data_IF_136652963978
#
_entry.id   IF_136652963978
#
_cell.length_a   1.000
_cell.length_b   1.000
_cell.length_c   1.000
_cell.angle_alpha   90.00
_cell.angle_beta   90.00
_cell.angle_gamma   90.00
#
_symmetry.space_group_name_H-M   'P 1'
#
loop_
_entity.id
_entity.type
_entity.pdbx_description
1 polymer ?
#
# COMPACT_ATOMS: atom_id res chain seq x y z
N UNK A 1 -4.35 4.42 8.22
CA UNK A 1 -3.54 5.24 7.81
C UNK A 1 -2.19 4.94 8.34
N UNK A 2 -1.00 4.74 8.14
CA UNK A 2 0.09 4.27 8.99
C UNK A 2 0.74 5.39 9.55
N UNK A 3 1.45 5.57 10.86
CA UNK A 3 2.35 6.74 10.89
C UNK A 3 3.09 7.01 10.24
N UNK A 4 3.47 6.53 9.33
CA UNK A 4 4.25 6.99 7.68
C UNK A 4 3.67 7.87 6.71
N UNK A 5 2.45 7.93 6.94
CA UNK A 5 1.16 8.69 6.41
C UNK A 5 1.55 10.20 6.66
N UNK A 6 1.60 10.64 7.89
CA UNK A 6 1.70 11.48 8.51
C UNK A 6 3.17 12.24 8.64
N UNK A 7 4.21 11.11 8.20
CA UNK A 7 5.59 11.74 8.25
C UNK A 7 6.26 12.46 7.04
N UNK A 8 5.89 11.37 5.99
CA UNK A 8 5.96 12.32 4.39
C UNK A 8 4.28 12.82 4.13
N UNK A 9 4.42 13.97 3.49
CA UNK A 9 3.61 15.19 3.12
C UNK A 9 2.83 14.52 1.91
N UNK A 10 2.25 13.20 2.29
CA UNK A 10 1.71 12.72 1.22
C UNK A 10 0.27 13.60 1.05
N UNK A 11 -0.89 14.34 1.65
CA UNK A 11 -1.66 15.21 1.21
C UNK A 11 -1.82 16.20 0.44
N UNK A 12 -0.47 16.43 -0.05
CA UNK A 12 0.15 17.52 -0.84
C UNK A 12 0.85 17.32 -2.24
N UNK A 13 1.07 15.81 -2.16
CA UNK A 13 1.17 15.04 -3.96
C UNK A 13 0.29 14.31 -4.02
N UNK A 14 -0.36 13.37 -3.59
CA UNK A 14 -1.75 12.73 -4.19
C UNK A 14 -2.39 13.03 -5.35
N UNK A 15 -3.08 14.54 -4.78
CA UNK A 15 -3.65 15.23 -6.45
C UNK A 15 -3.15 15.25 -7.57
N UNK A 16 -1.75 15.72 -7.54
CA UNK A 16 -0.89 16.24 -8.51
C UNK A 16 -0.33 14.80 -9.11
N UNK A 17 -0.14 13.81 -8.62
CA UNK A 17 0.11 12.35 -9.14
C UNK A 17 -0.97 12.02 -9.96
N UNK A 18 -2.11 11.65 -8.95
CA UNK A 18 -3.33 11.57 -9.66
C UNK A 18 -3.38 12.32 -11.00
N UNK A 19 -3.95 13.50 -11.47
CA UNK A 19 -4.07 14.45 -12.60
C UNK A 19 -2.46 13.91 -13.27
N UNK A 20 -1.53 13.21 -13.08
CA UNK A 20 -0.47 13.07 -14.28
C UNK A 20 -0.84 11.80 -14.47
N UNK A 21 -1.19 11.07 -13.86
CA UNK A 21 -1.54 9.44 -14.08
C UNK A 21 -2.60 8.76 -14.46
N UNK A 22 -3.49 9.64 -14.51
CA UNK A 22 -5.66 10.01 -15.44
C UNK A 22 -4.96 10.12 -16.57
N UNK A 23 -4.44 10.23 -17.25
CA UNK A 23 -4.40 10.79 -18.88
C UNK A 23 -3.70 9.65 -19.20
N UNK A 24 -2.93 8.75 -18.29
CA UNK A 24 -1.97 7.49 -19.05
C UNK A 24 -2.47 6.51 -19.37
N UNK A 25 -3.91 6.43 -18.77
CA UNK A 25 -4.36 5.14 -18.35
C UNK A 25 -4.80 4.81 -19.80
N UNK A 26 -4.85 3.54 -20.26
CA UNK A 26 -4.81 2.18 -19.02
C UNK A 26 -3.55 2.32 -18.82
N UNK A 27 -3.29 2.19 -17.70
CA UNK A 27 -2.22 1.44 -16.90
C UNK A 27 -1.98 0.20 -16.11
N UNK A 28 -1.13 -0.54 -16.02
CA UNK A 28 -1.13 -1.84 -15.08
C UNK A 28 -0.99 -1.39 -13.59
N UNK A 29 -2.08 -1.79 -12.74
CA UNK A 29 -2.03 -1.66 -11.44
C UNK A 29 -0.83 -2.08 -10.49
N UNK A 30 -0.25 -1.15 -9.88
CA UNK A 30 0.59 -1.80 -8.44
C UNK A 30 0.57 -2.95 -7.92
N UNK A 31 -0.60 -3.26 -7.58
CA UNK A 31 -1.01 -4.14 -6.59
C UNK A 31 -1.36 -5.35 -7.15
N UNK A 32 -2.03 -5.41 -8.62
CA UNK A 32 -2.96 -6.98 -9.16
C UNK A 32 -2.29 -6.78 -10.86
N UNK A 33 -2.97 -8.10 -10.93
CA UNK A 33 -1.88 -8.04 -11.84
C UNK A 33 -2.47 -7.83 -13.51
N UNK A 34 -3.80 -7.11 -12.86
CA UNK A 34 -4.75 -6.10 -14.04
C UNK A 34 -4.93 -4.78 -14.21
N UNK A 35 -5.24 -4.18 -15.83
CA UNK A 35 -5.19 -2.68 -15.75
C UNK A 35 -6.40 -2.10 -15.20
N UNK A 36 -5.68 -0.64 -14.67
CA UNK A 36 -7.07 0.21 -14.43
C UNK A 36 -7.27 1.37 -15.90
N UNK A 37 -8.60 0.85 -16.38
CA UNK A 37 -9.10 1.71 -16.93
C UNK A 37 -9.55 3.06 -16.99
N UNK A 38 -9.50 4.18 -17.85
CA UNK A 38 -10.12 5.22 -17.84
C UNK A 38 -11.64 4.95 -17.60
N UNK A 39 -11.99 6.28 -16.07
CA UNK A 39 -13.11 5.91 -15.71
C UNK A 39 -13.01 5.38 -14.43
N UNK A 40 -12.42 4.21 -14.23
CA UNK A 40 -12.02 3.49 -13.07
C UNK A 40 -11.77 4.03 -11.97
N UNK A 41 -12.08 3.92 -10.63
CA UNK A 41 -12.12 4.12 -9.81
C UNK A 41 -10.76 3.88 -8.97
N UNK A 42 -9.68 4.74 -9.01
CA UNK A 42 -8.09 4.20 -8.54
C UNK A 42 -8.16 5.02 -7.36
N UNK A 43 -6.85 4.80 -6.63
CA UNK A 43 -5.63 5.34 -5.86
C UNK A 43 -4.26 5.39 -6.45
N UNK A 44 -3.70 6.17 -5.92
CA UNK A 44 -1.61 5.99 -6.12
C UNK A 44 -1.11 5.28 -4.90
N UNK A 45 -1.18 4.40 -5.40
CA UNK A 45 -0.25 3.32 -4.86
C UNK A 45 1.57 3.33 -5.14
N UNK A 46 2.10 2.89 -3.62
CA UNK A 46 3.60 2.24 -4.11
C UNK A 46 4.11 1.49 -4.62
N UNK A 47 5.10 1.37 -5.64
CA UNK A 47 5.38 -0.32 -6.48
C UNK A 47 6.57 -0.97 -5.31
N UNK A 48 7.36 -0.09 -4.88
CA UNK A 48 8.05 0.19 -3.47
C UNK A 48 7.37 0.50 -2.26
N UNK A 49 6.97 -0.39 -1.35
CA UNK A 49 6.42 0.10 -0.30
C UNK A 49 6.95 1.49 0.30
N UNK A 50 6.69 2.87 1.15
CA UNK A 50 6.76 3.59 1.47
C UNK A 50 7.95 3.59 3.13
N UNK A 51 7.77 1.60 3.84
CA UNK A 51 8.68 1.11 4.67
C UNK A 51 9.96 0.55 4.42
N UNK A 52 9.94 0.60 3.05
CA UNK A 52 11.58 0.05 2.41
C UNK A 52 12.30 0.98 1.70
N UNK A 53 11.81 1.97 1.78
CA UNK A 53 12.31 3.17 1.35
C UNK A 53 11.71 4.36 0.28
N UNK A 54 10.68 3.38 0.28
CA UNK A 54 9.58 4.19 -1.58
C UNK A 54 9.86 4.90 -1.38
N UNK A 55 10.05 6.25 -2.15
CA UNK A 55 9.54 7.54 -2.22
C UNK A 55 8.27 8.05 -3.05
N UNK A 56 7.86 8.84 -2.67
CA UNK A 56 6.30 9.62 -3.51
C UNK A 56 6.16 9.88 -4.59
N UNK A 57 7.54 9.69 -5.55
CA UNK A 57 7.92 9.89 -7.16
C UNK A 57 7.20 9.44 -7.96
N UNK A 58 7.35 10.21 -9.47
CA UNK A 58 6.65 9.40 -10.32
C UNK A 58 7.18 8.00 -11.09
N UNK A 59 8.51 7.56 -10.73
CA UNK A 59 9.28 6.06 -11.30
C UNK A 59 8.56 5.34 -10.33
N UNK A 60 7.57 5.57 -8.24
CA UNK A 60 8.06 4.58 -7.72
C UNK A 60 6.45 4.51 -7.00
N UNK A 61 5.45 5.67 -7.83
CA UNK A 61 4.15 5.34 -7.81
C UNK A 61 3.34 4.98 -9.01
N UNK A 62 2.43 4.46 -8.49
CA UNK A 62 1.23 3.89 -10.18
C UNK A 62 -0.29 3.63 -9.84
N UNK A 63 -0.92 3.81 -10.66
CA UNK A 63 -2.54 3.47 -10.18
C UNK A 63 -2.67 2.12 -9.47
N UNK A 64 -3.60 2.36 -8.65
CA UNK A 64 -3.92 1.48 -7.80
C UNK A 64 -5.45 1.23 -7.44
N UNK A 65 -6.30 0.26 -7.89
CA UNK A 65 -7.83 -0.10 -7.95
C UNK A 65 -8.16 0.40 -6.58
N UNK A 66 -9.09 1.12 -6.02
CA UNK A 66 -9.71 1.38 -5.50
C UNK A 66 -10.37 0.26 -5.01
N UNK A 67 -11.11 -0.52 -5.65
CA UNK A 67 -11.88 -1.69 -5.45
C UNK A 67 -11.38 -2.70 -6.70
N UNK A 68 -11.02 -3.79 -6.66
CA UNK A 68 -10.68 -4.44 -8.40
C UNK A 68 -12.09 -5.85 -8.17
N UNK A 69 -12.82 -5.24 -9.08
CA UNK A 69 -13.78 -6.57 -9.56
C UNK A 69 -13.41 -8.21 -9.86
N UNK A 70 -12.21 -7.82 -10.45
CA UNK A 70 -11.64 -8.92 -10.69
C UNK A 70 -10.58 -9.90 -9.76
N UNK A 71 -10.51 -9.49 -8.98
CA UNK A 71 -9.79 -9.19 -7.01
C UNK A 71 -10.51 -9.53 -6.44
N UNK A 72 -11.77 -9.46 -6.00
CA UNK A 72 -12.79 -8.84 -4.98
C UNK A 72 -12.11 -8.29 -3.42
N UNK A 73 -11.15 -7.25 -3.94
CA UNK A 73 -10.66 -6.83 -2.95
C UNK A 73 -10.31 -5.24 -3.47
N UNK A 74 -9.64 -4.39 -1.71
CA UNK A 74 -9.25 -3.14 -2.61
C UNK A 74 -8.02 -3.73 -2.86
N UNK A 75 -6.94 -2.88 -3.45
CA UNK A 75 -6.33 -3.41 -4.25
C UNK A 75 -4.88 -2.86 -3.33
N UNK A 76 -4.94 -1.36 -2.94
CA UNK A 76 -4.19 -0.36 -2.56
C UNK A 76 -3.87 -0.78 -0.72
N UNK A 77 -5.05 -1.38 0.00
CA UNK A 77 -5.18 -1.56 0.68
C UNK A 77 -4.79 -2.93 1.43
N UNK A 78 -3.96 -3.82 0.48
CA UNK A 78 -4.23 -4.99 0.70
C UNK A 78 -2.75 -5.28 1.53
N UNK A 79 -1.58 -4.29 0.60
CA UNK A 79 -0.33 -4.71 0.54
C UNK A 79 -0.01 -3.92 2.29
N UNK A 80 -0.32 -2.97 2.62
CA UNK A 80 -0.46 -2.67 3.95
C UNK A 80 -1.09 -3.20 5.50
N UNK A 81 -2.19 -3.91 4.68
CA UNK A 81 -3.11 -4.81 5.73
C UNK A 81 -1.89 -6.06 6.15
N UNK A 82 -1.42 -6.85 4.95
CA UNK A 82 -1.01 -8.21 5.43
C UNK A 82 0.07 -7.86 6.11
N UNK A 83 1.02 -7.18 5.44
CA UNK A 83 2.01 -6.32 6.50
C UNK A 83 1.93 -5.58 8.10
N UNK A 84 1.11 -5.19 8.35
CA UNK A 84 0.06 -4.83 9.08
C UNK A 84 -0.33 -5.92 10.11
N UNK A 85 -1.05 -6.66 9.32
CA UNK A 85 -1.17 -8.05 10.41
C UNK A 85 0.37 -8.35 10.97
N UNK A 86 1.20 -8.94 10.04
CA UNK A 86 2.55 -9.08 10.41
C UNK A 86 3.49 -8.77 11.59
N UNK A 87 3.12 -7.50 11.48
CA UNK A 87 4.06 -6.71 12.80
C UNK A 87 2.92 -7.10 13.86
N UNK A 88 1.57 -7.01 13.78
CA UNK A 88 0.55 -7.16 15.18
C UNK A 88 0.56 -8.75 15.58
N UNK A 89 0.78 -9.37 14.47
CA UNK A 89 0.84 -10.90 15.25
C UNK A 89 2.53 -11.21 15.61
N UNK A 90 3.53 -10.26 14.98
CA UNK A 90 4.69 -10.45 15.75
C UNK A 90 5.00 -10.12 17.13
N UNK A 91 3.97 -9.21 17.88
CA UNK A 91 4.54 -8.57 18.97
C UNK A 91 3.38 -9.26 19.86
N UNK A 92 2.17 -10.34 19.57
CA UNK A 92 1.29 -10.85 20.16
C UNK A 92 1.83 -12.22 20.23
N UNK A 93 2.89 -12.65 19.50
CA UNK A 93 4.23 -13.68 19.91
C UNK A 93 4.76 -13.71 20.38
N UNK A 94 5.62 -12.14 20.64
CA UNK A 94 6.03 -11.76 21.48
C UNK A 94 5.94 -11.67 23.11
N UNK A 95 4.75 -11.68 23.00
CA UNK A 95 4.39 -11.03 24.36
C UNK A 95 4.03 -12.56 24.85
N UNK A 96 3.74 -13.39 23.92
CA UNK A 96 2.91 -14.93 24.51
C UNK A 96 4.22 -15.68 24.75
N UNK A 97 4.90 -15.33 24.53
CA UNK A 97 6.45 -16.35 24.74
C UNK A 97 6.82 -15.82 26.02
N UNK A 98 6.94 -14.42 26.52
CA UNK A 98 7.42 -13.64 27.09
C UNK A 98 6.59 -14.26 28.61
N UNK A 99 5.23 -14.23 28.63
CA UNK A 99 4.43 -14.84 29.46
C UNK A 99 4.72 -16.62 29.86
N UNK A 100 4.64 -17.09 28.54
CA UNK A 100 5.33 -18.19 28.83
C UNK A 100 6.35 -18.82 29.50
N UNK A 101 7.43 -17.74 29.50
CA UNK A 101 9.05 -18.12 29.80
C UNK A 101 9.93 -18.54 28.28
N UNK A 102 9.34 -18.69 27.40
CA UNK A 102 10.16 -19.00 26.41
C UNK A 102 11.18 -17.83 25.70
N UNK A 103 12.29 -17.99 26.50
CA UNK A 103 13.93 -17.34 25.96
C UNK A 103 13.50 -17.43 24.02
N UNK A 104 13.56 -16.74 23.73
CA UNK A 104 14.06 -16.66 22.55
C UNK A 104 15.66 -17.08 22.20
N UNK A 105 16.52 -17.92 21.93
CA UNK A 105 18.26 -18.04 22.14
C UNK A 105 18.32 -17.43 20.56
#
# INVERSE_FOLDING_TARGET
MSRHHRAQKWSTHSPKLRKLIEPQLPLRCVNCPHAVMPGDKFQVGHITDAMDGGTPTLSNVGPSHDYCERCARRCNQSAGGKRGARVTNAQRRTRSNSSKGIRAW
#
